data_IF_576626099716
#
_entry.id   IF_576626099716
#
_cell.length_a   1.000
_cell.length_b   1.000
_cell.length_c   1.000
_cell.angle_alpha   90.00
_cell.angle_beta   90.00
_cell.angle_gamma   90.00
#
_symmetry.space_group_name_H-M   'P 1'
#
loop_
_entity.id
_entity.type
_entity.pdbx_description
1 polymer ?
#
# COMPACT_ATOMS: atom_id res chain seq x y z
N UNK A 1 6.41 -18.06 -23.22
CA UNK A 1 7.87 -16.93 -22.72
C UNK A 1 6.82 -15.97 -21.98
N UNK A 2 7.26 -15.40 -20.81
CA UNK A 2 6.38 -14.47 -20.34
C UNK A 2 6.74 -13.01 -21.38
N UNK A 3 5.71 -12.32 -21.41
CA UNK A 3 5.88 -11.15 -22.40
C UNK A 3 7.43 -10.13 -22.05
N UNK A 4 7.89 -10.31 -21.18
CA UNK A 4 8.45 -9.21 -20.41
C UNK A 4 9.97 -10.06 -20.24
N UNK A 5 10.74 -11.55 -20.38
CA UNK A 5 11.15 -11.91 -20.04
C UNK A 5 12.59 -11.95 -20.28
N UNK A 6 12.58 -11.36 -21.58
CA UNK A 6 13.63 -10.96 -22.06
C UNK A 6 14.21 -9.44 -21.80
N UNK A 7 13.68 -8.65 -21.58
CA UNK A 7 13.89 -7.17 -21.06
C UNK A 7 14.55 -7.13 -19.42
N UNK A 8 14.30 -8.23 -18.62
CA UNK A 8 14.66 -8.68 -17.42
C UNK A 8 15.89 -8.90 -17.17
N UNK A 9 16.67 -9.85 -18.49
CA UNK A 9 17.88 -10.24 -18.62
C UNK A 9 19.02 -8.97 -18.25
N UNK A 10 19.03 -7.95 -19.03
CA UNK A 10 19.67 -6.96 -18.44
C UNK A 10 19.42 -6.14 -18.26
N UNK A 11 19.13 -5.47 -16.83
CA UNK A 11 18.24 -4.59 -16.65
C UNK A 11 19.04 -3.48 -16.38
N UNK A 12 18.98 -2.13 -16.77
CA UNK A 12 19.62 -0.83 -16.57
C UNK A 12 18.62 0.35 -16.32
N UNK A 13 19.87 1.58 -16.53
CA UNK A 13 19.26 3.06 -15.40
C UNK A 13 17.94 3.48 -15.49
N UNK A 14 17.49 4.10 -14.92
CA UNK A 14 15.60 4.58 -15.13
C UNK A 14 15.54 4.80 -16.39
N UNK A 15 14.65 4.68 -17.21
CA UNK A 15 13.72 4.48 -18.48
C UNK A 15 14.37 3.55 -19.20
N UNK A 16 14.63 2.30 -18.64
CA UNK A 16 15.20 1.11 -19.77
C UNK A 16 13.88 0.50 -20.09
N UNK A 17 14.20 -0.49 -20.98
CA UNK A 17 13.39 -1.17 -21.71
C UNK A 17 12.26 -2.42 -20.68
N UNK A 18 12.17 -2.11 -19.70
CA UNK A 18 11.43 -2.63 -18.69
C UNK A 18 10.09 -1.80 -18.85
N UNK A 19 9.04 -3.06 -18.91
CA UNK A 19 7.93 -1.86 -19.06
C UNK A 19 7.22 -1.22 -17.61
N UNK A 20 6.74 -0.08 -18.15
CA UNK A 20 5.82 0.64 -17.09
C UNK A 20 4.92 0.00 -15.89
N UNK A 21 4.51 0.51 -15.22
CA UNK A 21 3.01 -0.01 -14.42
C UNK A 21 2.14 0.12 -15.43
N UNK A 22 1.81 1.62 -16.29
CA UNK A 22 1.22 1.89 -17.04
C UNK A 22 0.89 1.26 -18.00
N UNK A 23 1.81 0.62 -18.87
CA UNK A 23 2.32 -0.03 -20.11
C UNK A 23 1.77 -1.69 -19.58
N UNK A 24 2.18 -2.28 -18.32
CA UNK A 24 1.36 -3.59 -18.30
C UNK A 24 -0.18 -3.41 -18.01
N UNK A 25 -0.99 -2.26 -17.68
CA UNK A 25 -2.43 -2.46 -17.62
C UNK A 25 -2.71 -2.33 -18.90
N UNK A 26 -2.14 -1.58 -19.56
CA UNK A 26 -2.46 -1.74 -21.28
C UNK A 26 -2.69 -2.70 -21.79
N UNK A 27 -0.80 -3.38 -21.71
CA UNK A 27 -0.36 -4.62 -22.57
C UNK A 27 -1.62 -5.76 -22.24
N UNK A 28 -1.92 -5.69 -21.27
CA UNK A 28 -2.35 -7.20 -20.45
C UNK A 28 -4.41 -6.78 -20.72
N UNK A 29 -5.14 -5.23 -21.37
CA UNK A 29 -6.11 -5.07 -21.61
C UNK A 29 -7.00 -4.66 -20.11
N UNK A 30 -6.24 -3.81 -19.43
CA UNK A 30 -7.19 -4.07 -17.68
C UNK A 30 -7.38 -3.01 -17.83
N UNK A 31 -7.46 -1.56 -18.84
CA UNK A 31 -8.44 -0.52 -18.66
C UNK A 31 -10.01 -0.62 -18.57
N UNK A 32 -10.38 0.09 -17.65
CA UNK A 32 -11.73 -0.45 -17.30
C UNK A 32 -12.43 -1.25 -16.71
N UNK A 33 -11.40 -2.33 -16.65
CA UNK A 33 -11.96 -4.01 -16.30
C UNK A 33 -12.40 -3.86 -14.87
N UNK A 34 -11.92 -3.28 -13.65
CA UNK A 34 -12.35 -2.88 -12.44
C UNK A 34 -13.26 -1.76 -12.15
N UNK A 35 -14.33 -1.08 -13.44
CA UNK A 35 -15.87 -0.32 -13.04
C UNK A 35 -15.85 -1.15 -11.82
N UNK A 36 -16.31 -0.66 -11.07
CA UNK A 36 -17.06 -1.02 -9.87
C UNK A 36 -16.89 -1.37 -8.60
N UNK A 37 -14.97 -1.23 -8.59
CA UNK A 37 -14.44 -2.03 -7.48
C UNK A 37 -13.76 -1.45 -7.17
N UNK A 38 -13.38 -1.30 -5.50
CA UNK A 38 -12.84 -0.66 -4.88
C UNK A 38 -11.55 -0.98 -4.76
N UNK A 39 -10.31 0.28 -4.83
CA UNK A 39 -8.87 -0.28 -4.34
C UNK A 39 -8.67 0.91 -3.27
N UNK A 40 -8.12 0.36 -2.18
CA UNK A 40 -7.32 0.67 -1.28
C UNK A 40 -5.64 0.84 -1.25
N UNK A 41 -5.36 1.95 -1.24
CA UNK A 41 -3.37 1.67 -1.38
C UNK A 41 -2.75 3.30 -0.18
N UNK A 42 -1.79 1.90 0.73
CA UNK A 42 -1.48 3.08 1.35
C UNK A 42 -0.35 3.85 1.45
N UNK A 43 0.39 4.97 1.73
CA UNK A 43 1.84 5.28 1.10
C UNK A 43 1.24 5.89 0.75
N UNK A 44 0.66 6.60 -0.53
CA UNK A 44 0.41 7.32 -1.73
C UNK A 44 0.86 8.95 -1.89
N UNK A 45 1.94 9.01 -0.72
CA UNK A 45 2.41 10.64 -0.98
C UNK A 45 3.99 10.65 -1.66
N UNK A 46 4.54 9.70 -1.72
CA UNK A 46 5.98 9.27 -2.65
C UNK A 46 5.98 7.77 -3.22
N UNK A 47 6.51 8.06 -3.81
CA UNK A 47 7.61 6.40 -4.34
C UNK A 47 6.82 5.42 -5.07
N UNK A 48 6.68 4.26 -4.74
CA UNK A 48 6.03 3.25 -5.70
C UNK A 48 4.39 3.39 -5.64
N UNK A 49 3.69 4.09 -4.11
CA UNK A 49 2.30 4.41 -3.84
C UNK A 49 1.87 5.47 -5.12
N UNK A 50 2.52 5.97 -5.36
CA UNK A 50 1.87 7.09 -6.75
C UNK A 50 2.00 6.59 -7.76
N UNK A 51 2.75 6.18 -8.43
CA UNK A 51 3.02 4.86 -9.56
C UNK A 51 1.97 4.07 -9.50
N UNK A 52 1.37 3.06 -8.10
CA UNK A 52 0.47 1.90 -8.50
C UNK A 52 -0.66 2.67 -8.58
N UNK A 53 -0.88 4.26 -7.90
CA UNK A 53 -2.10 4.91 -8.17
C UNK A 53 -2.63 5.32 -9.33
N UNK A 54 -1.32 5.68 -10.13
CA UNK A 54 -1.90 6.45 -11.56
C UNK A 54 -1.72 4.89 -12.41
N UNK A 55 -1.24 3.98 -12.22
CA UNK A 55 -1.29 2.90 -13.02
C UNK A 55 -3.07 2.09 -13.11
N UNK A 56 -2.99 2.29 -11.76
CA UNK A 56 -4.71 1.71 -11.40
C UNK A 56 -5.72 2.38 -11.60
N UNK A 57 -5.51 3.80 -11.69
CA UNK A 57 -6.54 5.00 -12.38
C UNK A 57 -7.10 4.06 -13.27
N UNK A 58 -6.10 3.86 -14.04
CA UNK A 58 -6.56 3.30 -15.63
C UNK A 58 -7.54 1.98 -15.64
N UNK A 59 -7.61 1.32 -14.34
CA UNK A 59 -8.23 0.21 -14.77
C UNK A 59 -9.94 0.37 -14.22
N UNK A 60 -9.94 1.92 -14.02
CA UNK A 60 -11.51 2.24 -14.09
C UNK A 60 -12.24 1.96 -12.49
N UNK A 61 -11.22 1.28 -11.23
CA UNK A 61 -11.55 1.29 -10.42
C UNK A 61 -11.79 2.43 -9.27
N UNK A 62 -12.46 2.37 -8.34
CA UNK A 62 -12.67 3.51 -7.49
C UNK A 62 -11.25 3.17 -6.56
N UNK A 63 -10.65 4.72 -6.29
CA UNK A 63 -9.28 4.28 -5.57
C UNK A 63 -9.78 4.85 -3.93
N UNK A 64 -9.39 4.30 -3.30
CA UNK A 64 -9.18 5.32 -1.95
C UNK A 64 -7.45 5.35 -1.39
N UNK A 65 -6.90 6.28 -1.48
CA UNK A 65 -5.42 6.87 -1.16
C UNK A 65 -5.48 7.16 -0.23
N UNK A 66 -4.57 6.36 0.92
CA UNK A 66 -4.26 6.93 2.21
C UNK A 66 -2.67 7.56 2.28
N UNK A 67 -2.83 8.72 2.91
CA UNK A 67 -1.20 9.80 3.31
C UNK A 67 -1.85 10.11 4.61
N UNK A 68 -0.30 10.37 4.99
CA UNK A 68 0.11 10.83 5.92
C UNK A 68 0.51 12.17 5.43
N UNK A 69 -0.08 13.44 5.67
CA UNK A 69 0.31 14.84 4.95
C UNK A 69 -0.32 14.56 3.46
N UNK A 70 -1.75 14.95 3.51
CA UNK A 70 -2.93 15.07 2.26
C UNK A 70 -2.31 15.95 0.98
N UNK A 71 -1.47 17.19 1.78
CA UNK A 71 -1.17 18.23 0.72
C UNK A 71 -0.01 18.01 0.14
N UNK A 72 0.76 16.80 0.04
CA UNK A 72 1.66 16.15 -0.41
C UNK A 72 1.13 14.97 -1.49
N UNK A 73 0.61 14.14 -0.69
CA UNK A 73 -0.09 13.64 -1.78
C UNK A 73 -1.48 14.16 -2.74
N UNK A 74 -2.18 15.32 -2.61
CA UNK A 74 -2.97 16.55 -3.55
C UNK A 74 -1.66 16.74 -4.79
N UNK A 75 -0.74 17.22 -4.28
CA UNK A 75 0.17 17.67 -5.22
C UNK A 75 0.93 16.28 -5.92
N UNK A 76 1.28 15.27 -5.64
CA UNK A 76 1.53 14.10 -6.11
C UNK A 76 0.55 13.39 -7.11
N UNK A 77 -0.81 13.70 -6.45
CA UNK A 77 -2.33 13.02 -7.47
C UNK A 77 -2.86 13.55 -8.01
N UNK A 78 -2.56 14.99 -8.06
CA UNK A 78 -3.04 15.85 -8.63
C UNK A 78 -4.19 15.38 -10.11
N UNK A 79 -3.51 14.81 -11.56
CA UNK A 79 -4.04 14.05 -12.55
C UNK A 79 -4.83 13.00 -12.25
N UNK A 80 -5.18 12.62 -10.96
CA UNK A 80 -5.88 11.41 -11.29
C UNK A 80 -7.18 11.56 -10.12
N UNK A 81 -6.98 12.90 -9.02
CA UNK A 81 -7.89 12.68 -7.95
C UNK A 81 -9.40 12.88 -8.67
N UNK A 82 -10.56 12.78 -8.48
CA UNK A 82 -12.15 12.96 -8.78
C UNK A 82 -12.72 12.45 -7.78
N UNK A 83 -13.55 12.82 -7.41
CA UNK A 83 -14.60 12.38 -6.36
C UNK A 83 -15.61 11.52 -6.52
N UNK A 84 -15.43 9.87 -6.01
CA UNK A 84 -16.53 9.04 -6.47
C UNK A 84 -15.18 8.19 -7.13
N UNK A 85 -14.02 8.40 -7.54
CA UNK A 85 -12.91 7.66 -8.67
C UNK A 85 -11.71 7.72 -7.74
N UNK A 86 -11.20 8.78 -7.32
CA UNK A 86 -10.17 8.76 -6.47
C UNK A 86 -10.21 9.83 -5.74
N UNK A 87 -9.94 10.07 -4.33
CA UNK A 87 -10.29 10.09 -2.92
C UNK A 87 -9.25 9.62 -2.29
N UNK A 88 -8.59 10.94 -1.74
CA UNK A 88 -7.48 10.83 -0.69
C UNK A 88 -8.13 10.50 1.00
N UNK A 89 -7.75 9.78 1.53
CA UNK A 89 -7.93 9.39 3.16
C UNK A 89 -6.36 9.54 3.96
N UNK A 90 -6.96 10.40 4.84
CA UNK A 90 -5.65 10.76 6.35
C UNK A 90 -5.56 9.06 6.73
N UNK A 91 -4.06 9.39 6.45
CA UNK A 91 -3.48 7.67 7.64
C UNK A 91 -2.17 8.31 8.11
N UNK A 92 -1.91 8.01 9.35
CA UNK A 92 -0.55 7.77 9.72
C UNK A 92 -0.66 6.41 10.41
N UNK A 93 0.39 5.41 10.09
CA UNK A 93 0.59 3.91 9.99
C UNK A 93 1.39 4.42 11.31
N UNK A 94 2.04 5.12 11.76
CA UNK A 94 2.79 5.73 13.08
C UNK A 94 1.71 5.38 14.62
N UNK A 95 0.12 5.45 13.99
CA UNK A 95 -0.94 5.67 14.98
C UNK A 95 -1.81 4.70 14.60
N UNK A 96 -2.07 4.10 15.78
CA UNK A 96 -3.04 2.85 15.70
C UNK A 96 -4.54 3.60 15.86
N UNK A 97 -4.65 4.78 16.41
CA UNK A 97 -6.25 6.09 16.53
C UNK A 97 -6.23 5.81 15.14
N UNK A 98 -5.18 6.56 14.08
CA UNK A 98 -5.26 6.98 13.05
C UNK A 98 -5.58 5.99 11.66
N UNK A 99 -4.78 4.82 12.08
CA UNK A 99 -5.61 3.74 11.49
C UNK A 99 -6.94 3.66 11.60
N UNK A 100 -7.23 3.75 12.28
CA UNK A 100 -8.90 2.95 12.92
C UNK A 100 -9.81 3.94 12.41
N UNK A 101 -9.45 5.24 12.81
CA UNK A 101 -10.16 6.37 12.12
C UNK A 101 -10.11 6.36 10.32
N UNK A 102 -9.04 5.95 10.20
CA UNK A 102 -8.94 5.79 8.35
C UNK A 102 -9.81 4.67 7.57
N UNK A 103 -9.79 3.40 8.37
CA UNK A 103 -10.57 2.22 7.96
C UNK A 103 -12.16 2.71 8.40
N UNK A 104 -12.29 3.25 9.17
CA UNK A 104 -14.05 3.87 9.32
C UNK A 104 -14.55 4.79 8.30
N UNK A 105 -13.62 5.48 7.66
CA UNK A 105 -13.32 6.62 6.69
C UNK A 105 -13.58 5.75 5.57
N UNK A 106 -12.65 4.84 5.05
CA UNK A 106 -12.57 3.97 3.88
C UNK A 106 -14.06 3.12 3.63
N UNK A 107 -14.41 2.80 4.72
CA UNK A 107 -15.66 1.81 4.58
C UNK A 107 -16.82 2.59 4.40
N UNK A 108 -16.94 4.15 4.86
CA UNK A 108 -18.17 5.09 4.96
C UNK A 108 -18.05 5.40 3.46
N UNK A 109 -16.86 5.84 2.82
CA UNK A 109 -16.99 6.35 1.44
C UNK A 109 -17.21 5.10 0.47
N UNK A 110 -16.92 3.48 0.82
CA UNK A 110 -17.20 2.76 -0.11
C UNK A 110 -18.13 1.91 0.21
N UNK A 111 -19.27 2.30 0.88
CA UNK A 111 -19.92 1.66 1.52
C UNK A 111 -19.50 0.29 1.40
N UNK A 112 -19.22 -0.24 2.30
CA UNK A 112 -17.88 -1.49 2.71
C UNK A 112 -18.00 -1.90 1.76
N UNK A 113 -17.36 -1.93 0.59
CA UNK A 113 -16.87 -2.51 -0.22
C UNK A 113 -15.61 -2.44 -0.31
N UNK A 114 -14.96 -3.22 -0.43
CA UNK A 114 -13.33 -3.42 -0.49
C UNK A 114 -12.90 -4.36 -1.34
N UNK A 115 -12.30 -4.19 -2.62
CA UNK A 115 -11.93 -5.25 -3.59
C UNK A 115 -10.67 -5.81 -3.59
N UNK A 116 -9.62 -4.99 -3.34
CA UNK A 116 -8.24 -4.73 -3.43
C UNK A 116 -7.50 -4.00 -1.92
N UNK A 117 -6.85 -4.07 -1.31
CA UNK A 117 -6.00 -3.75 -0.52
C UNK A 117 -4.26 -4.04 -0.76
N UNK A 118 -3.91 -2.93 -0.86
CA UNK A 118 -2.56 -2.69 -1.15
C UNK A 118 -1.55 -1.86 -0.12
N UNK A 119 -0.71 -2.79 0.47
CA UNK A 119 -0.01 -2.71 1.96
C UNK A 119 1.29 -2.00 1.13
N UNK A 120 1.79 -0.48 0.81
CA UNK A 120 2.91 -0.37 0.05
C UNK A 120 3.58 1.05 1.14
N UNK A 121 2.69 1.65 2.43
CA UNK A 121 3.42 2.41 3.63
C UNK A 121 4.80 1.79 4.43
N UNK A 122 5.70 2.28 3.51
CA UNK A 122 6.82 1.57 4.80
C UNK A 122 7.68 3.03 5.20
N UNK A 123 8.62 2.79 5.91
CA UNK A 123 10.03 3.23 6.14
C UNK A 123 10.96 1.94 6.33
N UNK A 124 12.45 2.74 6.66
CA UNK A 124 13.56 2.18 6.29
C UNK A 124 14.48 2.36 6.90
N UNK A 125 15.59 1.88 7.64
CA UNK A 125 16.74 2.44 8.14
C UNK A 125 16.88 3.42 9.06
N UNK A 126 15.98 3.81 9.90
CA UNK A 126 16.21 4.60 10.78
C UNK A 126 17.48 4.62 11.48
N UNK A 127 18.11 5.86 12.31
CA UNK A 127 19.28 5.87 12.46
C UNK A 127 19.49 5.30 14.32
N UNK A 128 18.31 5.99 14.80
CA UNK A 128 17.67 5.41 16.35
C UNK A 128 16.81 4.75 16.52
N UNK A 129 16.66 4.17 17.41
CA UNK A 129 15.25 3.35 18.12
C UNK A 129 14.60 4.43 18.39
N UNK A 130 13.29 4.13 17.24
CA UNK A 130 12.57 5.37 17.65
C UNK A 130 10.90 4.04 17.72
N UNK A 131 10.06 5.01 18.71
CA UNK A 131 8.90 4.12 18.85
C UNK A 131 7.50 4.85 17.67
N UNK A 132 6.50 4.39 17.35
CA UNK A 132 5.35 4.53 17.38
C UNK A 132 4.65 5.39 18.28
N UNK A 133 3.52 5.54 18.26
CA UNK A 133 2.80 6.32 19.08
C UNK A 133 1.85 5.48 20.24
N UNK A 134 1.84 4.69 19.35
CA UNK A 134 1.77 3.22 20.51
C UNK A 134 2.58 2.15 21.12
N UNK A 135 3.83 2.62 20.92
CA UNK A 135 4.57 2.47 22.01
C UNK A 135 5.82 1.09 21.20
N UNK A 136 5.45 0.90 19.55
CA UNK A 136 6.24 -0.51 19.44
C UNK A 136 7.47 0.54 18.16
N UNK A 137 8.34 -0.78 18.11
CA UNK A 137 9.58 0.27 17.32
C UNK A 137 9.08 0.69 16.20
N UNK A 138 9.15 1.54 15.29
CA UNK A 138 8.48 2.30 14.56
C UNK A 138 8.88 2.03 13.48
N UNK A 139 9.71 1.04 13.17
CA UNK A 139 9.75 0.02 11.33
C UNK A 139 8.71 -1.05 11.82
N UNK A 140 8.90 -1.49 12.63
CA UNK A 140 8.18 -2.70 12.86
C UNK A 140 6.53 -2.34 13.11
N UNK A 141 6.08 -1.04 13.87
CA UNK A 141 4.98 -0.38 13.73
C UNK A 141 4.52 -0.23 12.73
N UNK A 142 5.11 0.67 11.99
CA UNK A 142 4.70 1.08 10.81
C UNK A 142 4.60 0.40 9.63
N UNK A 143 5.30 -0.69 9.42
CA UNK A 143 5.52 -1.64 8.26
C UNK A 143 4.90 -3.05 8.43
N UNK A 144 4.41 -3.72 9.49
CA UNK A 144 3.56 -4.38 9.86
C UNK A 144 2.59 -4.34 10.89
N UNK A 145 2.60 -3.72 12.35
CA UNK A 145 1.42 -3.98 12.78
C UNK A 145 0.20 -3.01 12.18
N UNK A 146 0.67 -1.26 11.94
CA UNK A 146 -0.41 -0.72 11.70
C UNK A 146 -0.96 -1.58 10.42
N UNK A 147 -0.50 -2.15 9.34
CA UNK A 147 -0.59 -2.80 8.19
C UNK A 147 -1.38 -3.85 8.90
N UNK A 148 -1.53 -4.90 9.57
CA UNK A 148 -1.99 -5.94 10.20
C UNK A 148 -3.20 -5.59 10.30
N UNK A 149 -3.29 -4.84 11.45
CA UNK A 149 -4.41 -3.87 11.71
C UNK A 149 -5.43 -3.48 10.67
N UNK A 150 -5.14 -2.45 10.00
CA UNK A 150 -5.82 -2.17 9.05
C UNK A 150 -6.89 -3.36 8.16
N UNK A 151 -5.91 -4.62 7.87
CA UNK A 151 -5.94 -5.52 7.07
C UNK A 151 -7.29 -6.48 7.82
N UNK A 152 -6.91 -6.30 9.43
CA UNK A 152 -8.08 -6.87 10.05
C UNK A 152 -9.38 -6.07 9.89
N UNK A 153 -9.24 -4.73 10.13
CA UNK A 153 -10.24 -3.71 9.99
C UNK A 153 -11.20 -3.71 8.68
N UNK A 154 -10.65 -4.05 7.15
CA UNK A 154 -11.07 -4.08 6.24
C UNK A 154 -11.61 -5.33 5.59
N UNK A 155 -10.71 -6.54 6.58
CA UNK A 155 -11.11 -7.91 6.09
C UNK A 155 -12.73 -8.17 5.71
N UNK A 156 -13.72 -7.90 6.73
CA UNK A 156 -15.42 -8.33 6.51
C UNK A 156 -15.52 -7.43 5.18
N UNK A 157 -15.10 -6.86 4.54
CA UNK A 157 -15.46 -5.87 3.62
C UNK A 157 -15.16 -6.55 2.43
N UNK A 158 -13.50 -7.07 2.42
CA UNK A 158 -12.95 -7.90 1.27
C UNK A 158 -13.21 -9.29 1.20
N UNK A 159 -13.69 -9.39 2.48
CA UNK A 159 -14.77 -11.17 2.03
C UNK A 159 -15.83 -11.23 1.67
N UNK A 160 -16.68 -9.89 2.35
CA UNK A 160 -18.37 -9.91 1.30
C UNK A 160 -18.01 -8.75 0.10
N UNK A 161 -17.01 -8.82 -0.37
CA UNK A 161 -16.95 -8.30 -1.94
C UNK A 161 -15.94 -8.89 -2.90
N UNK A 162 -15.55 -10.22 -2.02
CA UNK A 162 -15.48 -11.85 -2.86
C UNK A 162 -16.18 -12.48 -3.76
N UNK A 163 -16.34 -12.63 -5.18
CA UNK A 163 -17.27 -13.78 -5.70
C UNK A 163 -16.53 -14.92 -6.53
N UNK A 164 -16.90 -15.91 -6.98
CA UNK A 164 -16.77 -16.88 -7.86
C UNK A 164 -15.72 -15.74 -9.32
N UNK A 165 -16.02 -14.47 -9.82
CA UNK A 165 -16.16 -14.00 -10.59
C UNK A 165 -14.41 -12.88 -10.58
N UNK A 166 -14.37 -12.62 -8.84
CA UNK A 166 -13.36 -11.87 -8.93
C UNK A 166 -13.16 -12.28 -6.98
N UNK A 167 -12.48 -13.00 -7.14
CA UNK A 167 -11.43 -12.74 -5.49
C UNK A 167 -11.04 -11.32 -5.50
N UNK A 168 -11.43 -11.04 -3.80
CA UNK A 168 -11.02 -10.08 -3.19
C UNK A 168 -9.39 -10.24 -3.26
N UNK A 169 -8.45 -9.27 -3.09
CA UNK A 169 -7.33 -9.47 -2.81
C UNK A 169 -6.23 -8.76 -2.08
N UNK A 170 -5.49 -9.49 -1.17
CA UNK A 170 -4.83 -8.31 -0.62
C UNK A 170 -3.05 -8.37 -1.01
N UNK A 171 -2.80 -7.65 -1.11
CA UNK A 171 -0.99 -7.19 -1.59
C UNK A 171 -0.26 -6.38 -0.57
N UNK A 172 1.24 -7.22 0.18
CA UNK A 172 1.78 -6.36 0.69
C UNK A 172 3.17 -6.18 0.23
N UNK A 173 3.37 -5.05 -0.07
CA UNK A 173 4.56 -4.63 -0.92
C UNK A 173 6.09 -4.70 0.13
N UNK A 174 6.81 -5.72 0.51
CA UNK A 174 8.24 -6.34 0.69
C UNK A 174 8.83 -5.41 0.55
N UNK A 175 10.14 -5.76 0.97
CA UNK A 175 11.64 -5.86 0.35
C UNK A 175 12.35 -6.72 0.60
N UNK A 176 13.47 -6.88 -0.33
CA UNK A 176 14.24 -8.31 -0.28
C UNK A 176 14.68 -8.33 0.78
N UNK A 177 15.39 -7.14 1.46
CA UNK A 177 16.01 -7.06 2.83
C UNK A 177 15.61 -8.16 3.33
N UNK A 178 13.95 -9.18 4.07
CA UNK A 178 13.18 -9.41 4.47
C UNK A 178 14.37 -11.31 4.17
N UNK A 179 14.78 -11.40 3.51
CA UNK A 179 15.55 -12.45 3.15
C UNK A 179 17.05 -12.61 3.82
N UNK A 180 17.27 -11.34 4.33
CA UNK A 180 18.85 -11.04 5.09
C UNK A 180 18.59 -10.30 6.24
N UNK A 181 17.27 -10.08 6.91
CA UNK A 181 17.10 -9.92 8.07
C UNK A 181 16.10 -10.89 8.89
N UNK A 182 16.39 -11.19 10.11
CA UNK A 182 15.15 -11.70 10.75
C UNK A 182 14.46 -10.81 11.87
N UNK A 183 13.42 -10.95 11.64
CA UNK A 183 12.48 -10.83 13.27
C UNK A 183 13.09 -10.77 14.63
N UNK A 184 12.95 -9.82 15.56
CA UNK A 184 13.58 -9.54 16.95
C UNK A 184 12.93 -11.00 17.32
N UNK A 185 13.65 -11.27 18.69
CA UNK A 185 12.86 -12.88 19.23
C UNK A 185 11.86 -12.03 19.48
N UNK A 186 10.91 -13.18 20.14
CA UNK A 186 9.41 -12.79 20.46
C UNK A 186 9.72 -12.50 21.87
N UNK A 187 8.93 -11.18 22.19
CA UNK A 187 8.80 -10.44 23.30
C UNK A 187 10.12 -9.43 23.39
N UNK A 188 10.72 -9.26 22.49
CA UNK A 188 11.94 -8.22 22.12
C UNK A 188 11.94 -7.60 20.83
N UNK A 189 10.42 -7.39 20.45
CA UNK A 189 10.07 -6.33 19.27
C UNK A 189 10.60 -5.14 19.28
N UNK A 190 10.39 -4.63 20.62
CA UNK A 190 11.22 -3.15 21.04
C UNK A 190 12.43 -2.78 21.34
N UNK A 191 13.33 -4.07 21.02
CA UNK A 191 14.39 -4.06 21.70
C UNK A 191 14.80 -3.53 23.02
N UNK A 192 14.29 -4.18 23.64
CA UNK A 192 14.36 -3.72 25.38
C UNK A 192 15.10 -4.45 25.96
N UNK A 193 15.50 -5.70 24.95
CA UNK A 193 16.33 -6.69 25.63
C UNK A 193 17.52 -6.96 25.17
N UNK A 194 17.53 -6.14 24.04
CA UNK A 194 19.33 -6.47 22.88
C UNK A 194 19.10 -4.81 22.09
N UNK A 195 20.69 -4.34 22.09
CA UNK A 195 20.73 -3.58 21.41
C UNK A 195 20.30 -3.04 19.95
N UNK A 196 19.65 -1.57 19.63
CA UNK A 196 19.44 -1.32 18.74
C UNK A 196 20.76 -1.00 17.46
N UNK A 197 21.19 -1.74 17.25
CA UNK A 197 22.42 -2.17 16.28
C UNK A 197 21.95 -1.79 14.98
N UNK A 198 22.99 -0.68 14.25
CA UNK A 198 22.58 -0.49 12.55
C UNK A 198 23.28 -1.41 12.00
#
# INVERSE_FOLDING_TARGET
MARYADVHLNPNRPGDARPTAIKIVKDEGAEGKLAGKVIVITGTSSGIGIETARALSLTGARLLLTARDLNKAKTALEGILAPGRAELVKMDNNSFSSVRAAAKEILQKANNQVNILIKNAGIMALPKLELTEDGFEKQFGVDHLSHFLLFELLKPALLASASPELSSRVVVVASSAHHVASISESGNYNFEKTDYNE
#
